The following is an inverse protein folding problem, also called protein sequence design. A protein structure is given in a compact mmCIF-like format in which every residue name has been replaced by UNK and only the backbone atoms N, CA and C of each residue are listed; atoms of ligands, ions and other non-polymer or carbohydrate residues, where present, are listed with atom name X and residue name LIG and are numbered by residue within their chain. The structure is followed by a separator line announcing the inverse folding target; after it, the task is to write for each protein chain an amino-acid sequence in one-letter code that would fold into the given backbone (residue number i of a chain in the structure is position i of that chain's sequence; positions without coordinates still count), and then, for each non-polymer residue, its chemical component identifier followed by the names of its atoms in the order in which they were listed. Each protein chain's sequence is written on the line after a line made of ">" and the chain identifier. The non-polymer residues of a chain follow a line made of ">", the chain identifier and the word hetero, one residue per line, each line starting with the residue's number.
data_IF_565349748111
#
_entry.id   IF_565349748111
#
_cell.length_a   1.000
_cell.length_b   1.000
_cell.length_c   1.000
_cell.angle_alpha   90.00
_cell.angle_beta   90.00
_cell.angle_gamma   90.00
#
_symmetry.space_group_name_H-M   'P 1'
#
loop_
_entity.id
_entity.type
_entity.pdbx_description
1 polymer ?
#
# COMPACT_ATOMS: atom_id res chain seq x y z
N UNK A 1 4.82 2.94 -3.10
CA UNK A 1 6.14 3.72 -2.89
C UNK A 1 6.47 2.95 -1.55
N UNK A 2 8.35 2.79 -2.36
CA UNK A 2 9.76 2.48 -0.81
C UNK A 2 9.61 3.58 -0.30
N UNK A 3 10.28 3.71 0.79
CA UNK A 3 11.72 4.53 1.12
C UNK A 3 12.65 3.95 1.64
N UNK A 4 13.58 4.36 1.62
CA UNK A 4 15.15 4.12 2.33
C UNK A 4 14.67 4.20 3.72
N UNK A 5 14.17 5.53 4.40
CA UNK A 5 14.48 6.09 5.48
C UNK A 5 12.77 5.57 6.01
N UNK A 6 12.67 4.85 7.13
CA UNK A 6 11.14 4.87 8.06
C UNK A 6 10.95 6.29 8.87
N UNK A 7 11.07 7.26 7.93
CA UNK A 7 11.09 8.86 8.77
C UNK A 7 9.33 9.13 8.74
N UNK A 8 9.17 10.12 9.24
CA UNK A 8 7.80 11.07 9.20
C UNK A 8 7.82 11.49 7.67
N UNK A 9 8.53 12.25 7.12
CA UNK A 9 8.20 12.68 5.46
C UNK A 9 7.78 11.21 4.98
N UNK A 10 8.69 9.92 5.03
CA UNK A 10 7.91 8.77 4.39
C UNK A 10 6.61 8.62 5.03
N UNK A 11 6.68 8.25 6.46
CA UNK A 11 5.17 7.82 7.05
C UNK A 11 3.95 9.22 6.09
N UNK A 12 4.23 10.16 6.20
CA UNK A 12 3.12 10.91 5.43
C UNK A 12 3.09 10.75 4.36
N UNK A 13 3.96 10.64 3.15
CA UNK A 13 4.04 10.29 1.90
C UNK A 13 3.12 9.31 1.37
N UNK A 14 3.30 8.15 2.35
CA UNK A 14 2.79 6.56 2.52
C UNK A 14 1.41 6.72 3.04
N UNK A 15 0.62 7.52 3.68
CA UNK A 15 -0.34 7.37 4.04
C UNK A 15 -1.75 8.53 3.00
N UNK A 16 -0.52 9.19 2.16
CA UNK A 16 -1.38 10.13 1.08
C UNK A 16 -1.54 9.42 0.11
N UNK A 17 -0.36 8.85 -0.11
CA UNK A 17 -0.55 7.64 -1.69
C UNK A 17 -2.01 6.47 -1.09
N UNK A 18 -1.56 6.12 -0.23
CA UNK A 18 -2.71 5.23 0.34
C UNK A 18 -3.92 5.60 0.20
N UNK A 19 -4.71 6.88 0.76
CA UNK A 19 -5.97 7.39 0.38
C UNK A 19 -5.98 7.69 -0.85
N UNK A 20 -5.08 7.74 -1.40
CA UNK A 20 -5.27 8.03 -3.22
C UNK A 20 -5.51 7.01 -3.81
N UNK A 21 -4.68 5.82 -3.59
CA UNK A 21 -5.74 4.54 -4.09
C UNK A 21 -6.38 3.94 -3.74
N UNK A 22 -6.71 4.05 -2.28
CA UNK A 22 -8.16 3.54 -1.74
C UNK A 22 -9.17 4.20 -2.32
N UNK A 23 -9.13 5.43 -2.51
CA UNK A 23 -9.82 6.06 -2.78
C UNK A 23 -11.25 6.99 -1.63
N UNK A 24 -11.11 5.79 -0.72
CA UNK A 24 -11.94 5.98 0.52
C UNK A 24 -11.10 6.38 1.81
N UNK A 25 -12.17 7.24 2.76
CA UNK A 25 -11.11 7.32 4.10
C UNK A 25 -11.65 6.45 5.26
N UNK A 26 -10.98 4.88 5.53
CA UNK A 26 -10.99 4.26 6.54
C UNK A 26 -11.65 5.08 7.76
N UNK A 27 -12.51 4.12 8.58
CA UNK A 27 -12.57 4.57 9.77
C UNK A 27 -11.86 3.94 10.92
N UNK A 28 -11.03 3.37 10.60
CA UNK A 28 -9.89 2.98 11.55
C UNK A 28 -8.98 2.32 10.76
N UNK A 29 -7.34 2.09 11.21
CA UNK A 29 -6.33 1.87 10.70
C UNK A 29 -5.27 1.28 12.19
N UNK A 30 -4.92 -0.35 11.65
CA UNK A 30 -4.07 -0.76 11.73
C UNK A 30 -3.08 -1.06 11.38
N UNK A 31 -1.70 -0.24 12.04
CA UNK A 31 -0.56 -0.34 11.44
C UNK A 31 0.82 -0.66 12.88
N UNK A 32 2.18 -0.69 12.34
CA UNK A 32 2.70 -1.45 13.46
C UNK A 32 3.05 -0.13 14.22
N UNK A 33 3.68 0.17 15.72
CA UNK A 33 4.23 0.78 16.60
C UNK A 33 4.90 2.01 16.40
N UNK A 34 4.92 2.16 14.75
CA UNK A 34 6.15 3.19 14.48
C UNK A 34 5.50 4.71 15.16
N UNK A 35 6.68 5.64 15.95
CA UNK A 35 6.57 6.90 16.54
C UNK A 35 5.89 7.46 15.75
N UNK A 36 6.28 7.91 13.74
CA UNK A 36 5.54 8.56 13.43
C UNK A 36 4.18 8.27 12.88
N UNK A 37 3.59 7.59 12.94
CA UNK A 37 2.49 6.62 12.56
C UNK A 37 1.28 7.79 12.69
N UNK A 38 1.15 7.64 14.29
CA UNK A 38 -0.03 8.49 14.84
C UNK A 38 -0.09 10.20 14.07
N UNK A 39 0.59 11.15 14.00
CA UNK A 39 0.88 11.69 13.29
C UNK A 39 0.95 12.17 11.89
N UNK A 40 1.43 10.81 11.17
CA UNK A 40 1.28 11.03 9.79
C UNK A 40 -0.39 10.30 9.31
N UNK A 41 -1.03 9.69 10.02
CA UNK A 41 -2.57 9.42 9.76
C UNK A 41 -3.15 10.64 10.02
N UNK A 42 -3.11 11.51 11.42
CA UNK A 42 -3.99 12.57 11.46
C UNK A 42 -3.35 12.94 10.37
N UNK A 43 -2.19 13.74 9.81
CA UNK A 43 -2.09 14.79 8.33
C UNK A 43 -2.64 14.24 7.08
N UNK A 44 -3.09 13.08 7.22
CA UNK A 44 -3.60 12.49 5.86
C UNK A 44 -4.73 11.89 5.76
N UNK A 45 -5.30 11.38 6.71
CA UNK A 45 -6.54 10.62 7.02
C UNK A 45 -7.57 11.42 7.97
N UNK A 46 -6.75 12.40 8.44
CA UNK A 46 -7.78 13.11 9.55
C UNK A 46 -8.22 12.68 10.72
N UNK A 47 -9.09 13.36 11.49
CA UNK A 47 -9.67 12.88 13.34
C UNK A 47 -10.31 11.84 13.39
N UNK A 48 -11.35 11.55 12.44
CA UNK A 48 -12.22 10.18 12.08
C UNK A 48 -11.52 9.24 13.11
N UNK A 49 -10.59 8.58 12.39
CA UNK A 49 -9.35 7.26 12.25
C UNK A 49 -9.38 6.96 13.22
N UNK A 50 -9.56 5.85 13.75
CA UNK A 50 -8.98 5.20 15.32
C UNK A 50 -7.87 4.17 14.99
N UNK A 51 -6.64 4.41 15.78
CA UNK A 51 -5.53 4.04 15.90
C UNK A 51 -5.36 3.16 16.67
N UNK A 52 -5.26 1.86 15.97
CA UNK A 52 -5.24 0.74 17.02
C UNK A 52 -3.82 -0.07 16.50
N UNK A 53 -2.97 -0.56 17.44
CA UNK A 53 -2.36 -1.54 17.35
C UNK A 53 -2.34 -3.17 18.38
N UNK A 54 -3.65 -3.44 18.65
CA UNK A 54 -3.85 -4.58 19.21
C UNK A 54 -3.37 -5.67 18.18
N UNK A 55 -2.37 -7.12 18.59
CA UNK A 55 -1.99 -7.74 18.10
C UNK A 55 -2.66 -8.80 17.43
N UNK A 56 -4.33 -9.36 17.96
CA UNK A 56 -5.09 -9.42 17.13
C UNK A 56 -5.77 -9.39 15.41
N UNK A 57 -5.54 -8.18 15.93
CA UNK A 57 -6.14 -7.21 14.17
C UNK A 57 -4.77 -7.52 13.22
N UNK A 58 -3.41 -7.11 14.09
CA UNK A 58 -2.30 -7.29 13.34
C UNK A 58 -2.36 -8.39 12.15
N UNK A 59 -2.85 -9.72 13.27
CA UNK A 59 -2.68 -11.05 12.03
C UNK A 59 -3.21 -10.78 11.07
N UNK A 60 -4.38 -10.14 10.59
CA UNK A 60 -4.39 -9.70 8.91
C UNK A 60 -3.16 -8.99 8.34
N UNK A 61 -2.20 -8.10 8.73
CA UNK A 61 -1.43 -7.31 8.21
C UNK A 61 -0.41 -8.39 8.08
N UNK A 62 -0.04 -9.55 9.01
CA UNK A 62 1.10 -9.78 8.93
C UNK A 62 0.88 -10.72 8.14
N UNK A 63 -0.53 -11.47 7.99
CA UNK A 63 -0.89 -12.50 7.16
C UNK A 63 -0.45 -12.44 5.37
N UNK A 64 -0.85 -10.94 5.20
CA UNK A 64 -0.59 -10.24 3.83
C UNK A 64 0.74 -10.17 3.45
N UNK A 65 1.75 -9.92 4.23
CA UNK A 65 2.98 -9.64 4.36
C UNK A 65 3.97 -11.08 3.88
N UNK A 66 3.09 -12.25 4.53
CA UNK A 66 3.53 -13.39 3.90
C UNK A 66 4.12 -13.57 2.91
N UNK A 67 3.42 -13.42 2.24
CA UNK A 67 3.45 -13.81 0.35
C UNK A 67 4.90 -12.80 0.19
N UNK A 68 4.80 -11.83 0.05
CA UNK A 68 5.81 -10.81 -0.30
C UNK A 68 7.20 -11.37 0.49
N UNK A 69 7.53 -11.38 1.65
CA UNK A 69 8.63 -11.68 2.53
C UNK A 69 8.87 -12.93 2.18
N UNK A 70 8.16 -14.10 1.71
CA UNK A 70 8.40 -15.24 1.49
C UNK A 70 9.88 -15.30 0.20
N UNK A 71 8.65 -14.32 -1.24
CA UNK A 71 9.44 -14.38 -2.21
C UNK A 71 10.91 -13.21 -1.90
N UNK A 72 10.87 -12.31 -0.85
CA UNK A 72 12.42 -12.02 -1.05
C UNK A 72 13.13 -12.69 -0.25
N UNK A 73 12.50 -13.31 1.10
CA UNK A 73 13.61 -14.39 1.72
C UNK A 73 14.25 -15.35 0.64
N UNK A 74 13.78 -16.06 -1.02
CA UNK A 74 13.56 -17.11 -1.50
C UNK A 74 15.24 -16.16 -2.36
N UNK A 75 14.57 -15.09 -2.87
CA UNK A 75 15.71 -14.15 -3.69
C UNK A 75 17.25 -13.56 -2.77
N UNK A 76 16.88 -14.12 -1.54
CA UNK A 76 18.08 -13.52 -1.02
C UNK A 76 18.15 -12.16 -0.80
N UNK A 77 16.82 -11.43 -1.00
CA UNK A 77 17.22 -9.92 -0.65
C UNK A 77 17.27 -8.75 -1.73
N UNK A 78 17.17 -7.65 -2.42
CA UNK A 78 17.32 -6.77 -3.44
C UNK A 78 19.00 -6.13 -2.97
N UNK A 79 19.90 -6.37 -3.98
CA UNK A 79 20.42 -5.13 -4.17
C UNK A 79 21.10 -4.08 -4.58
N UNK A 80 20.11 -2.97 -4.76
CA UNK A 80 19.22 -2.05 -4.96
C UNK A 80 17.95 -1.95 -4.62
N UNK A 81 17.66 -0.35 -4.28
CA UNK A 81 16.40 0.58 -4.23
C UNK A 81 15.75 0.52 -5.33
N UNK A 82 16.32 0.64 -6.29
CA UNK A 82 15.14 0.48 -7.76
C UNK A 82 14.84 -0.84 -8.18
N UNK A 83 15.62 -1.66 -7.71
CA UNK A 83 15.22 -3.51 -8.03
C UNK A 83 14.11 -3.66 -6.88
N UNK A 84 14.03 -3.22 -5.87
CA UNK A 84 12.82 -3.29 -4.61
C UNK A 84 11.45 -2.93 -5.33
N UNK A 85 11.61 -1.33 -5.94
CA UNK A 85 10.71 -0.68 -6.22
C UNK A 85 10.00 -1.48 -7.80
N UNK A 86 11.14 -1.94 -8.10
CA UNK A 86 10.23 -2.52 -9.93
C UNK A 86 9.55 -3.43 -9.43
N UNK A 87 10.55 -4.62 -8.34
CA UNK A 87 9.56 -5.99 -7.90
C UNK A 87 8.31 -4.88 -7.11
N UNK A 88 8.22 -4.73 -6.11
CA UNK A 88 7.03 -4.51 -5.06
C UNK A 88 5.84 -3.85 -6.08
N UNK A 89 6.21 -3.17 -6.97
CA UNK A 89 5.18 -2.46 -7.91
C UNK A 89 4.61 -3.84 -9.25
N UNK A 90 5.38 -4.50 -9.79
CA UNK A 90 5.23 -5.67 -10.90
C UNK A 90 4.48 -7.05 -9.77
N UNK A 91 5.06 -6.99 -8.33
CA UNK A 91 4.36 -8.17 -7.50
C UNK A 91 3.04 -7.63 -7.21
N UNK A 92 2.31 -6.31 -6.96
CA UNK A 92 1.33 -5.48 -6.39
C UNK A 92 0.52 -6.04 -7.57
N UNK A 93 0.88 -5.49 -8.22
CA UNK A 93 0.00 -5.14 -9.79
C UNK A 93 -0.42 -6.75 -9.94
N UNK A 94 0.62 -8.19 -10.13
CA UNK A 94 0.42 -9.04 -10.65
C UNK A 94 -0.69 -9.94 -9.21
N UNK A 95 0.05 -9.51 -8.17
CA UNK A 95 -1.32 -9.78 -7.10
C UNK A 95 -2.71 -9.35 -6.78
N UNK A 96 -3.24 -8.09 -7.22
CA UNK A 96 -3.96 -7.48 -7.72
C UNK A 96 -5.06 -7.79 -8.80
N UNK A 97 -4.36 -8.30 -10.09
CA UNK A 97 -5.05 -9.03 -10.75
C UNK A 97 -5.60 -10.57 -10.96
N UNK A 98 -4.40 -10.97 -10.49
CA UNK A 98 -4.70 -12.74 -9.66
C UNK A 98 -5.82 -12.79 -8.53
N UNK A 99 -5.88 -11.69 -7.57
CA UNK A 99 -6.81 -11.56 -6.32
C UNK A 99 -8.37 -12.11 -6.57
N UNK A 100 -8.29 -12.96 -6.22
CA UNK A 100 -9.92 -13.36 -6.35
C UNK A 100 -11.01 -11.97 -6.05
N UNK A 101 -11.81 -11.50 -6.61
CA UNK A 101 -12.97 -10.72 -6.58
C UNK A 101 -14.05 -11.26 -6.03
N UNK A 102 -14.43 -12.37 -5.38
CA UNK A 102 -15.61 -13.21 -5.13
C UNK A 102 -14.84 -13.55 -3.64
N UNK A 103 -15.75 -13.44 -2.56
CA UNK A 103 -16.11 -14.67 -1.76
C UNK A 103 -16.16 -15.94 -2.32
N UNK A 104 -15.49 -16.82 -1.61
CA UNK A 104 -15.75 -18.70 -1.15
C UNK A 104 -17.16 -18.72 -1.83
N UNK A 105 -16.86 -19.38 -2.82
CA UNK A 105 -18.92 -19.84 -3.29
C UNK A 105 -19.48 -18.95 -4.03
N UNK A 106 -18.73 -18.05 -4.61
CA UNK A 106 -19.67 -16.80 -5.74
C UNK A 106 -19.29 -16.95 -7.08
N UNK A 107 -20.47 -17.32 -7.82
CA UNK A 107 -20.59 -17.48 -9.26
C UNK A 107 -19.80 -15.92 -9.62
N UNK A 108 -19.02 -16.00 -10.77
CA UNK A 108 -18.79 -14.76 -11.57
C UNK A 108 -18.22 -14.98 -13.00
N UNK A 109 -18.86 -14.14 -14.16
CA UNK A 109 -18.64 -14.31 -15.33
C UNK A 109 -17.11 -13.73 -15.17
N UNK A 110 -16.75 -14.42 -16.07
CA UNK A 110 -15.00 -14.27 -16.77
C UNK A 110 -15.05 -13.43 -17.24
N UNK A 111 -15.39 -12.72 -17.91
CA UNK A 111 -15.50 -11.50 -18.50
C UNK A 111 -15.76 -9.91 -17.70
N UNK A 112 -16.23 -10.20 -16.04
CA UNK A 112 -16.14 -8.87 -15.63
C UNK A 112 -14.67 -9.03 -14.05
N UNK A 113 -14.28 -9.75 -14.14
CA UNK A 113 -12.63 -9.61 -13.65
C UNK A 113 -11.85 -8.80 -14.30
N UNK A 114 -12.00 -7.50 -13.80
CA UNK A 114 -10.80 -6.38 -14.42
C UNK A 114 -11.21 -5.02 -13.97
N UNK A 115 -10.21 -4.76 -13.40
CA UNK A 115 -10.14 -2.92 -13.40
C UNK A 115 -10.46 -2.35 -12.34
N UNK A 116 -9.29 -1.40 -11.90
CA UNK A 116 -9.70 -0.15 -10.83
C UNK A 116 -8.53 0.05 -9.92
N UNK A 117 -7.11 -0.25 -9.55
CA UNK A 117 -6.25 -0.10 -8.40
C UNK A 117 -5.38 0.79 -9.39
N UNK A 118 -5.18 0.43 -10.83
CA UNK A 118 -3.72 0.79 -10.96
C UNK A 118 -4.05 1.70 -12.25
N UNK A 119 -5.15 2.51 -12.61
CA UNK A 119 -5.38 3.98 -13.25
C UNK A 119 -5.18 5.10 -12.20
N UNK A 120 -5.70 4.73 -10.89
CA UNK A 120 -5.14 5.96 -10.02
C UNK A 120 -4.02 5.70 -9.24
N UNK A 121 -2.73 4.75 -9.83
CA UNK A 121 -1.47 5.07 -9.44
C UNK A 121 -0.71 5.96 -10.50
N UNK A 122 -0.79 5.38 -11.24
CA UNK A 122 -0.29 6.14 -12.82
C UNK A 122 -0.71 7.64 -12.94
N UNK A 123 -1.35 7.88 -12.72
CA UNK A 123 -1.75 9.72 -12.22
C UNK A 123 -1.19 10.13 -10.98
N UNK A 124 -1.09 9.93 -10.42
CA UNK A 124 0.14 10.07 -9.53
C UNK A 124 1.43 9.89 -9.87
N UNK A 125 2.38 9.60 -10.25
CA UNK A 125 3.38 9.59 -10.66
C UNK A 125 4.29 10.63 -11.73
N UNK A 126 2.81 11.36 -12.85
CA UNK A 126 2.63 12.36 -13.33
C UNK A 126 2.60 13.61 -12.72
N UNK A 127 1.70 14.00 -11.68
CA UNK A 127 0.86 14.62 -10.94
C UNK A 127 2.23 14.97 -9.65
N UNK A 128 3.12 14.08 -9.75
CA UNK A 128 4.35 14.03 -8.75
C UNK A 128 5.40 14.60 -9.43
N UNK A 129 5.71 14.54 -10.76
CA UNK A 129 6.39 15.50 -11.72
C UNK A 129 6.29 17.18 -12.00
N UNK A 130 4.77 17.46 -12.31
CA UNK A 130 4.25 18.72 -12.30
C UNK A 130 5.23 19.56 -11.24
N UNK A 131 5.31 18.94 -9.78
CA UNK A 131 5.45 19.70 -8.85
C UNK A 131 6.92 20.04 -8.45
N UNK A 132 7.82 20.01 -9.68
CA UNK A 132 9.74 19.95 -9.29
C UNK A 132 9.66 20.75 -10.71
N UNK A 133 8.54 21.15 -11.49
CA UNK A 133 9.62 22.16 -12.78
C UNK A 133 8.62 23.60 -12.35
N UNK A 134 8.41 23.82 -10.81
CA UNK A 134 8.02 25.12 -10.35
C UNK A 134 8.88 25.72 -9.35
N UNK A 135 10.02 25.52 -9.12
CA UNK A 135 11.00 26.68 -8.14
C UNK A 135 11.99 27.03 -9.21
#
# INVERSE_FOLDING_TARGET
>A
MLSEHRDMVAAKAFFRSAKLAIGIVPDQVAADGHVSYPQAIQANLGKPVEYRDSASKKNGLEQDHRGITGHIRCMRGFKSFASAERFCRSYDELRNHLRPCVRHNQHVDLLQKGGGFLLRQGELHDAAETVHEGI
#
